data_IF_676279353328
#
_entry.id   IF_676279353328
#
_cell.length_a   1.000
_cell.length_b   1.000
_cell.length_c   1.000
_cell.angle_alpha   90.00
_cell.angle_beta   90.00
_cell.angle_gamma   90.00
#
_symmetry.space_group_name_H-M   'P 1'
#
loop_
_entity.id
_entity.type
_entity.pdbx_description
1 polymer ?
#
# COMPACT_ATOMS: atom_id res chain seq x y z
N UNK A 1 8.12 -8.58 -47.24
CA UNK A 1 7.46 -8.47 -46.17
C UNK A 1 7.92 -8.52 -44.75
N UNK A 2 8.93 -7.85 -44.32
CA UNK A 2 9.38 -8.01 -43.54
C UNK A 2 8.53 -8.33 -42.04
N UNK A 3 7.83 -8.92 -41.31
CA UNK A 3 7.54 -9.35 -40.16
C UNK A 3 8.35 -8.88 -38.98
N UNK A 4 8.32 -6.92 -38.81
CA UNK A 4 8.64 -7.14 -37.69
C UNK A 4 7.86 -7.07 -36.44
N UNK A 5 8.28 -8.46 -35.78
CA UNK A 5 7.92 -8.85 -34.31
C UNK A 5 8.48 -7.98 -33.51
N UNK A 6 7.93 -6.93 -32.95
CA UNK A 6 7.86 -6.21 -31.72
C UNK A 6 7.63 -7.07 -30.80
N UNK A 7 9.36 -7.08 -30.05
CA UNK A 7 9.18 -7.59 -29.12
C UNK A 7 8.58 -6.82 -28.02
N UNK A 8 7.81 -7.68 -26.95
CA UNK A 8 6.65 -7.14 -26.37
C UNK A 8 7.35 -5.80 -25.44
N UNK A 9 7.54 -4.71 -24.70
CA UNK A 9 8.24 -3.65 -24.23
C UNK A 9 7.90 -4.45 -22.67
N UNK A 10 8.74 -4.63 -21.91
CA UNK A 10 8.43 -5.60 -21.03
C UNK A 10 8.65 -4.73 -19.89
N UNK A 11 7.28 -4.30 -19.14
CA UNK A 11 6.50 -3.47 -18.34
C UNK A 11 6.89 -4.15 -16.85
N UNK A 12 7.40 -3.24 -16.29
CA UNK A 12 7.73 -3.91 -14.81
C UNK A 12 6.51 -2.49 -14.16
N UNK A 13 6.48 -3.91 -12.96
CA UNK A 13 5.77 -2.95 -11.50
C UNK A 13 6.41 -3.20 -10.51
N UNK A 14 6.67 -1.81 -9.25
CA UNK A 14 7.66 -2.62 -7.88
C UNK A 14 7.27 -2.44 -6.55
N UNK A 15 7.61 -3.16 -6.16
CA UNK A 15 7.16 -3.74 -4.81
C UNK A 15 8.31 -2.77 -3.89
N UNK A 16 8.16 -2.61 -3.16
CA UNK A 16 8.67 -1.78 -2.12
C UNK A 16 8.56 -2.24 -0.83
N UNK A 17 9.12 -2.76 -0.10
CA UNK A 17 9.40 -3.30 1.36
C UNK A 17 10.37 -2.24 1.62
N UNK A 18 9.38 -1.40 3.14
CA UNK A 18 10.25 -0.33 4.02
C UNK A 18 10.27 -0.91 5.62
N UNK A 19 11.57 -0.12 6.30
CA UNK A 19 11.13 -0.46 7.57
C UNK A 19 11.30 0.85 7.81
N UNK A 20 9.64 0.95 8.38
CA UNK A 20 9.75 3.00 8.83
C UNK A 20 10.06 3.45 9.74
N UNK A 21 10.75 4.20 10.39
CA UNK A 21 11.73 4.80 11.47
C UNK A 21 10.66 5.18 12.77
N UNK A 22 9.48 4.84 12.65
CA UNK A 22 8.40 5.37 13.66
C UNK A 22 8.63 4.25 14.62
N UNK A 23 7.66 4.84 15.74
CA UNK A 23 7.79 3.76 17.22
C UNK A 23 6.79 2.68 16.94
N UNK A 24 5.65 3.21 15.94
CA UNK A 24 4.47 1.72 16.15
C UNK A 24 4.79 1.10 14.77
N UNK A 25 6.45 1.39 13.67
CA UNK A 25 6.90 0.07 12.94
C UNK A 25 7.41 -0.33 13.53
N UNK A 26 8.50 0.37 14.39
CA UNK A 26 9.21 -0.28 15.32
C UNK A 26 8.71 -1.84 15.85
N UNK A 27 7.54 -1.22 16.26
CA UNK A 27 6.75 -2.41 17.44
C UNK A 27 6.26 -3.63 16.35
N UNK A 28 5.43 -3.10 15.70
CA UNK A 28 5.14 -4.13 14.39
C UNK A 28 6.31 -5.01 13.84
N UNK A 29 7.16 -4.54 13.99
CA UNK A 29 8.43 -5.15 13.29
C UNK A 29 9.42 -6.42 14.75
N UNK A 30 8.97 -5.70 15.69
CA UNK A 30 9.52 -6.74 16.98
C UNK A 30 8.64 -7.90 17.24
N UNK A 31 6.76 -7.67 16.56
CA UNK A 31 5.84 -8.38 16.82
C UNK A 31 5.85 -9.81 15.91
N UNK A 32 6.29 -8.72 14.80
CA UNK A 32 6.22 -10.14 13.20
C UNK A 32 7.56 -10.47 12.82
N UNK A 33 8.08 -10.42 13.67
CA UNK A 33 9.84 -10.69 13.34
C UNK A 33 10.31 -10.71 11.96
N UNK A 34 10.14 -8.99 11.68
CA UNK A 34 9.79 -9.29 9.99
C UNK A 34 10.92 -7.61 9.96
N UNK A 35 12.00 -7.29 9.10
CA UNK A 35 12.51 -6.26 9.19
C UNK A 35 11.87 -5.27 8.55
N UNK A 36 10.62 -5.40 7.53
CA UNK A 36 10.03 -4.65 6.80
C UNK A 36 8.60 -4.69 7.61
N UNK A 37 7.90 -3.63 7.94
CA UNK A 37 6.71 -3.34 8.20
C UNK A 37 5.57 -2.36 7.41
N UNK A 38 6.07 -2.29 6.10
CA UNK A 38 5.29 -1.60 5.49
C UNK A 38 6.28 -1.62 3.47
N UNK A 39 4.52 -2.04 3.02
CA UNK A 39 4.99 -1.76 1.49
C UNK A 39 4.25 -1.18 0.73
N UNK A 40 5.01 -1.06 -0.45
CA UNK A 40 4.28 0.42 -1.75
C UNK A 40 4.72 0.02 -2.69
N UNK A 41 3.73 0.40 -4.07
CA UNK A 41 3.75 -0.61 -5.26
C UNK A 41 4.19 1.19 -5.64
N UNK A 42 5.51 1.07 -6.97
CA UNK A 42 5.64 2.03 -7.83
C UNK A 42 5.70 1.63 -9.05
N UNK A 43 5.37 2.52 -10.12
CA UNK A 43 5.01 2.03 -11.26
C UNK A 43 6.70 2.02 -12.38
N UNK A 44 7.69 3.05 -11.76
CA UNK A 44 9.06 3.07 -12.49
C UNK A 44 10.36 2.84 -11.69
N UNK A 45 9.97 2.36 -10.91
CA UNK A 45 11.21 1.75 -9.59
C UNK A 45 11.08 2.85 -8.67
N UNK A 46 11.28 4.12 -9.24
CA UNK A 46 11.64 5.28 -8.23
C UNK A 46 10.78 5.42 -6.59
N UNK A 47 11.74 5.61 -5.93
CA UNK A 47 10.80 5.97 -4.44
C UNK A 47 9.99 7.33 -4.08
N UNK A 48 10.08 8.33 -5.11
CA UNK A 48 8.96 9.23 -5.20
C UNK A 48 8.27 8.98 -5.79
N UNK A 49 6.60 8.97 -5.52
CA UNK A 49 5.34 8.64 -5.64
C UNK A 49 4.76 7.41 -5.70
N UNK A 50 5.50 6.55 -4.87
CA UNK A 50 5.02 4.94 -4.55
C UNK A 50 3.53 5.39 -4.03
N UNK A 51 3.13 4.50 -4.17
CA UNK A 51 1.47 4.09 -4.07
C UNK A 51 1.19 2.92 -2.78
N UNK A 52 0.63 3.76 -1.82
CA UNK A 52 -0.16 2.91 -0.76
C UNK A 52 -1.18 3.00 -0.07
N UNK A 53 -1.53 2.73 1.44
CA UNK A 53 -2.22 2.79 2.43
C UNK A 53 -1.33 3.12 3.71
N UNK A 54 -1.61 4.79 4.11
CA UNK A 54 -0.59 4.55 4.97
C UNK A 54 -1.13 6.06 5.48
N UNK A 55 -0.83 6.62 6.72
CA UNK A 55 -0.99 7.66 7.66
C UNK A 55 -0.99 9.20 6.72
N UNK A 56 -1.66 10.15 6.35
CA UNK A 56 -1.82 10.99 5.96
C UNK A 56 -1.01 12.21 6.76
N UNK A 57 -0.59 12.64 8.43
CA UNK A 57 0.30 13.28 8.56
C UNK A 57 1.35 12.43 9.58
N UNK A 58 2.46 13.18 9.46
CA UNK A 58 3.37 12.10 10.99
C UNK A 58 2.45 11.86 12.14
N UNK A 59 2.14 13.05 12.51
CA UNK A 59 1.64 12.86 14.50
C UNK A 59 0.32 12.14 14.01
N UNK A 60 -0.32 11.80 13.42
CA UNK A 60 -1.85 11.17 13.22
C UNK A 60 -2.33 9.50 13.03
N UNK A 61 -1.79 8.85 14.33
CA UNK A 61 -1.81 7.37 14.18
C UNK A 61 -3.22 6.78 13.46
N UNK A 62 -4.46 7.43 13.79
CA UNK A 62 -5.40 6.95 13.56
C UNK A 62 -6.24 7.80 12.22
N UNK A 63 -5.57 8.34 11.53
CA UNK A 63 -5.66 9.13 10.43
C UNK A 63 -5.01 8.86 9.09
N UNK A 64 -5.57 8.03 8.26
CA UNK A 64 -4.65 7.09 6.96
C UNK A 64 -5.69 6.52 6.18
N UNK A 65 -5.02 6.53 5.04
CA UNK A 65 -6.21 5.97 3.95
C UNK A 65 -4.92 5.74 2.49
N UNK A 66 -5.62 5.63 1.39
CA UNK A 66 -4.79 5.74 0.56
C UNK A 66 -3.76 7.03 0.11
N UNK A 67 -2.40 6.70 0.06
CA UNK A 67 -1.47 8.35 -0.09
C UNK A 67 -0.58 7.48 -1.86
N UNK A 68 -0.26 9.29 -2.25
CA UNK A 68 0.78 8.97 -2.34
C UNK A 68 1.99 8.95 -2.15
N UNK A 69 3.05 8.16 -1.60
CA UNK A 69 4.21 8.34 -1.04
C UNK A 69 5.35 9.15 -1.84
N UNK A 70 6.32 10.25 -0.85
CA UNK A 70 7.62 10.38 -1.17
C UNK A 70 8.67 10.16 -0.34
N UNK A 71 9.94 9.92 -0.82
CA UNK A 71 11.02 9.59 -0.37
C UNK A 71 11.54 10.13 0.63
N UNK A 72 10.71 11.76 0.90
CA UNK A 72 11.40 12.40 2.42
C UNK A 72 10.31 11.88 3.28
N UNK A 73 9.29 11.17 3.95
CA UNK A 73 8.30 10.33 4.60
C UNK A 73 9.48 9.54 5.53
N UNK A 74 10.47 9.04 4.89
CA UNK A 74 11.24 7.76 5.62
C UNK A 74 12.38 8.60 5.94
N UNK A 75 13.16 9.80 5.90
CA UNK A 75 14.00 10.60 6.59
C UNK A 75 14.47 10.09 8.04
N UNK A 76 15.91 10.08 8.07
CA UNK A 76 16.49 9.22 9.29
C UNK A 76 16.05 10.38 10.77
N UNK A 77 15.01 10.35 10.88
CA UNK A 77 15.09 11.07 12.39
C UNK A 77 14.98 10.03 13.50
N UNK A 78 15.10 9.21 13.37
CA UNK A 78 14.85 7.92 14.52
C UNK A 78 15.58 6.84 14.16
N UNK A 79 16.85 6.57 13.05
CA UNK A 79 17.48 5.78 12.95
C UNK A 79 17.54 4.95 11.29
N UNK A 80 17.76 4.42 10.85
CA UNK A 80 18.42 3.81 9.48
C UNK A 80 17.17 2.86 9.34
N UNK A 81 16.19 3.54 7.80
CA UNK A 81 15.17 3.01 7.24
C UNK A 81 16.10 2.08 6.22
N UNK A 82 15.65 0.81 6.15
CA UNK A 82 15.91 -0.14 5.43
C UNK A 82 14.80 -0.12 4.15
N UNK A 83 15.32 -0.15 3.05
CA UNK A 83 14.79 -0.91 1.71
C UNK A 83 14.70 -1.72 0.95
N UNK A 84 13.82 -2.87 0.14
CA UNK A 84 13.90 -3.52 -0.49
C UNK A 84 13.03 -3.06 -1.45
N UNK A 85 13.38 -3.54 -3.12
CA UNK A 85 12.81 -2.90 -3.97
C UNK A 85 12.78 -4.43 -4.80
N UNK A 86 11.95 -4.82 -5.35
CA UNK A 86 11.54 -5.79 -6.11
C UNK A 86 10.30 -5.54 -7.30
N UNK A 87 11.22 -5.75 -8.60
CA UNK A 87 10.67 -5.49 -9.95
C UNK A 87 9.68 -7.05 -10.16
N UNK A 88 8.96 -7.06 -10.84
CA UNK A 88 7.60 -7.68 -10.74
C UNK A 88 7.61 -6.97 -12.27
N UNK A 89 7.69 -7.96 -13.39
CA UNK A 89 7.57 -8.29 -15.28
C UNK A 89 5.85 -8.56 -15.06
N UNK A 90 5.31 -7.59 -15.81
CA UNK A 90 3.99 -7.38 -16.39
C UNK A 90 3.48 -7.14 -17.87
N UNK A 91 2.42 -7.84 -18.18
CA UNK A 91 2.02 -7.44 -19.68
C UNK A 91 2.15 -5.80 -19.45
N UNK A 92 1.78 -4.94 -20.68
CA UNK A 92 1.53 -4.10 -20.86
C UNK A 92 0.00 -3.55 -20.39
N UNK A 93 -0.79 -4.45 -20.82
CA UNK A 93 -1.97 -4.32 -19.89
C UNK A 93 -2.73 -4.30 -18.80
N UNK A 94 -1.37 -5.60 -18.16
CA UNK A 94 -1.71 -5.10 -16.50
C UNK A 94 -1.21 -4.23 -16.13
N UNK A 95 -0.13 -3.76 -16.57
CA UNK A 95 0.41 -1.91 -16.48
C UNK A 95 -0.59 -0.94 -16.71
N UNK A 96 -0.98 -1.02 -17.41
CA UNK A 96 -2.27 0.07 -17.96
C UNK A 96 -2.62 0.19 -16.85
N UNK A 97 -3.59 -1.06 -16.73
CA UNK A 97 -4.88 -1.16 -15.89
C UNK A 97 -4.87 -0.67 -14.13
N UNK A 98 -3.06 -1.03 -13.55
CA UNK A 98 -2.90 -0.63 -12.66
C UNK A 98 -2.65 0.76 -12.44
N UNK A 99 -1.76 1.28 -13.59
CA UNK A 99 -1.50 2.80 -13.60
C UNK A 99 -3.10 4.03 -13.51
N UNK A 100 -4.09 3.37 -14.35
CA UNK A 100 -5.44 3.90 -14.44
C UNK A 100 -5.91 3.65 -13.23
N UNK A 101 -6.17 2.44 -12.49
CA UNK A 101 -6.41 2.36 -11.47
C UNK A 101 -5.98 3.26 -10.14
N UNK A 102 -4.23 3.27 -10.01
CA UNK A 102 -3.96 4.53 -9.15
C UNK A 102 -4.23 5.57 -9.47
N UNK A 103 -4.40 6.16 -10.68
CA UNK A 103 -4.52 7.44 -11.04
C UNK A 103 -5.80 8.00 -10.46
N UNK A 104 -7.27 6.90 -10.21
CA UNK A 104 -8.08 7.11 -9.95
C UNK A 104 -8.39 7.03 -8.25
N UNK A 105 -7.60 5.99 -7.67
CA UNK A 105 -7.61 6.24 -6.45
C UNK A 105 -6.95 7.52 -6.01
N UNK A 106 -5.30 8.27 -6.19
CA UNK A 106 -5.09 9.30 -6.49
C UNK A 106 -6.34 10.46 -6.24
N UNK A 107 -7.07 10.84 -7.08
CA UNK A 107 -8.00 11.48 -7.89
C UNK A 107 -9.02 12.23 -6.65
N UNK A 108 -9.33 10.41 -5.65
CA UNK A 108 -10.42 10.59 -5.41
C UNK A 108 -9.84 9.89 -4.24
N UNK A 109 -8.57 10.17 -3.19
CA UNK A 109 -7.85 9.59 -2.18
C UNK A 109 -8.48 9.56 -0.73
N UNK A 110 -9.68 10.43 -0.41
CA UNK A 110 -10.52 11.15 0.48
C UNK A 110 -11.72 9.73 0.41
N UNK A 111 -11.80 9.09 -0.77
CA UNK A 111 -12.64 7.61 -0.51
C UNK A 111 -12.15 6.62 0.20
N UNK A 112 -10.70 6.48 0.49
CA UNK A 112 -10.56 5.40 0.62
C UNK A 112 -9.50 5.14 2.28
N UNK A 113 -10.43 5.07 3.07
CA UNK A 113 -9.81 5.07 4.65
C UNK A 113 -9.18 4.09 4.60
N UNK A 114 -7.19 4.27 5.76
CA UNK A 114 -6.77 2.95 6.03
C UNK A 114 -7.97 1.94 7.09
N UNK A 115 -7.92 0.65 6.87
CA UNK A 115 -8.63 -0.20 7.39
C UNK A 115 -7.63 -0.30 8.72
N UNK A 116 -7.94 0.10 9.77
CA UNK A 116 -7.51 -0.18 11.07
C UNK A 116 -7.88 -1.08 11.96
N UNK A 117 -9.09 -1.47 11.53
CA UNK A 117 -9.71 -3.24 12.01
C UNK A 117 -8.41 -4.05 11.78
N UNK A 118 -8.66 -4.30 10.80
CA UNK A 118 -7.70 -5.31 9.68
C UNK A 118 -6.32 -5.16 10.15
N UNK A 119 -5.49 -3.60 10.72
CA UNK A 119 -4.48 -3.86 10.83
C UNK A 119 -4.18 -4.02 12.65
N UNK A 120 -5.04 -4.07 13.42
CA UNK A 120 -5.40 -4.71 14.67
C UNK A 120 -5.36 -6.37 14.62
N UNK A 121 -6.40 -6.88 13.51
CA UNK A 121 -6.20 -8.41 13.41
C UNK A 121 -4.44 -9.25 12.84
N UNK A 122 -3.46 -7.76 12.20
CA UNK A 122 -3.01 -8.69 11.69
C UNK A 122 -1.88 -9.71 12.25
N UNK A 123 -1.55 -9.50 13.94
CA UNK A 123 -1.11 -10.56 14.71
C UNK A 123 -2.05 -11.75 14.71
N UNK A 124 -3.33 -12.09 14.71
CA UNK A 124 -3.91 -13.14 14.24
C UNK A 124 -3.81 -13.42 13.30
N UNK A 125 -3.41 -13.47 12.01
CA UNK A 125 -3.31 -13.64 10.92
C UNK A 125 -4.82 -13.36 10.23
N UNK A 126 -5.42 -12.61 10.55
CA UNK A 126 -6.76 -12.41 10.06
C UNK A 126 -6.75 -10.91 9.54
N UNK A 127 -7.99 -10.85 8.62
CA UNK A 127 -8.00 -9.27 7.65
C UNK A 127 -9.93 -9.50 7.98
N UNK A 128 -10.02 -8.03 7.95
CA UNK A 128 -11.29 -7.48 7.92
C UNK A 128 -11.75 -6.56 6.39
N UNK A 129 -12.66 -7.47 5.85
CA UNK A 129 -12.53 -7.22 3.93
C UNK A 129 -13.64 -5.57 4.18
N UNK A 130 -13.37 -4.86 4.11
CA UNK A 130 -14.36 -3.75 3.84
C UNK A 130 -13.96 -3.13 2.48
N UNK A 131 -14.53 -2.45 1.35
CA UNK A 131 -14.75 -2.28 0.45
C UNK A 131 -14.02 -0.57 -0.03
N UNK A 132 -12.80 -1.20 -0.89
CA UNK A 132 -12.56 0.42 -0.69
C UNK A 132 -10.98 1.20 0.95
N UNK A 133 -11.20 -0.32 1.50
CA UNK A 133 -10.36 0.18 2.95
C UNK A 133 -9.17 -1.25 3.24
N UNK A 134 -8.38 -0.55 2.95
CA UNK A 134 -7.14 -1.39 3.08
C UNK A 134 -5.95 -1.46 4.16
N UNK A 135 -5.53 -2.12 4.74
CA UNK A 135 -4.19 -1.63 5.32
C UNK A 135 -2.87 -1.82 3.97
N UNK A 136 -1.17 -1.52 4.32
CA UNK A 136 -0.45 -1.33 3.55
C UNK A 136 -0.42 -2.93 3.11
N UNK A 137 -0.42 -3.76 3.10
CA UNK A 137 -0.35 -5.56 2.93
C UNK A 137 -1.46 -5.01 1.87
N UNK A 138 -2.83 -5.40 2.70
CA UNK A 138 -4.15 -5.87 1.75
C UNK A 138 -4.09 -4.88 0.63
N UNK A 139 -3.82 -4.09 0.23
CA UNK A 139 -3.70 -2.51 -0.73
C UNK A 139 -2.35 -3.50 -1.91
N UNK A 140 -1.10 -4.15 -1.39
CA UNK A 140 -0.25 -4.31 -2.29
C UNK A 140 -0.82 -5.62 -2.88
N UNK A 141 -1.57 -6.30 -1.73
CA UNK A 141 -1.50 -8.08 -2.17
C UNK A 141 -3.01 -8.04 -3.48
N UNK A 142 -3.91 -6.70 -2.96
CA UNK A 142 -5.11 -6.43 -3.76
C UNK A 142 -4.47 -6.16 -5.12
N UNK A 143 -3.35 -5.46 -5.59
CA UNK A 143 -2.70 -4.97 -6.81
C UNK A 143 -2.08 -6.39 -7.37
N UNK A 144 -1.37 -6.82 -6.17
CA UNK A 144 -0.39 -8.23 -7.01
C UNK A 144 -1.70 -9.19 -7.47
N UNK A 145 -2.77 -9.71 -6.68
CA UNK A 145 -3.20 -10.99 -7.42
C UNK A 145 -4.03 -10.14 -8.46
N UNK A 146 -3.64 -9.34 -9.20
CA UNK A 146 -4.29 -8.83 -10.23
C UNK A 146 -3.30 -9.14 -11.39
N UNK A 147 -2.34 -9.16 -10.94
CA UNK A 147 -0.93 -9.57 -11.89
C UNK A 147 -0.25 -10.58 -12.38
N UNK A 148 0.14 -11.14 -10.85
CA UNK A 148 1.08 -12.26 -10.77
C UNK A 148 -0.25 -13.44 -9.79
N UNK A 149 -0.31 -14.64 -10.71
CA UNK A 149 -0.92 -15.55 -10.03
C UNK A 149 -0.54 -16.16 -8.95
N UNK A 150 0.88 -16.36 -8.69
CA UNK A 150 0.97 -16.55 -7.25
C UNK A 150 0.82 -15.69 -6.10
N UNK A 151 -0.28 -14.94 -5.97
CA UNK A 151 -0.64 -14.39 -5.36
C UNK A 151 -2.32 -14.64 -5.61
N UNK A 152 -2.77 -14.84 -4.58
CA UNK A 152 -4.37 -15.38 -4.37
C UNK A 152 -5.24 -14.07 -3.42
N UNK A 153 -5.63 -13.12 -3.80
CA UNK A 153 -6.31 -11.96 -3.27
C UNK A 153 -7.36 -12.60 -2.20
N UNK A 154 -8.02 -13.48 -2.18
CA UNK A 154 -8.99 -14.13 -1.29
C UNK A 154 -7.94 -14.19 0.42
N UNK A 155 -6.82 -14.97 0.10
CA UNK A 155 -6.08 -15.10 1.42
C UNK A 155 -5.22 -14.41 1.96
N UNK A 156 -5.18 -14.62 3.40
CA UNK A 156 -4.32 -13.08 3.85
C UNK A 156 -2.54 -13.58 3.59
N UNK A 157 -1.83 -12.93 3.52
CA UNK A 157 -0.61 -12.61 3.34
C UNK A 157 0.36 -11.60 4.15
N UNK A 158 1.48 -11.92 5.66
CA UNK A 158 2.09 -11.07 5.78
C UNK A 158 2.95 -10.21 4.84
N UNK A 159 3.29 -9.37 5.24
CA UNK A 159 4.57 -8.59 4.60
C UNK A 159 5.71 -9.69 4.14
N UNK A 160 6.02 -10.38 5.31
CA UNK A 160 7.63 -11.39 5.37
C UNK A 160 7.06 -12.44 3.80
N UNK A 161 5.99 -12.61 3.85
CA UNK A 161 5.29 -13.99 2.73
C UNK A 161 5.68 -13.30 1.45
N UNK A 162 4.70 -12.17 1.16
CA UNK A 162 5.03 -11.60 0.27
C UNK A 162 6.03 -10.83 -0.21
N UNK A 163 7.33 -10.40 0.86
CA UNK A 163 8.98 -10.08 0.62
C UNK A 163 9.13 -11.74 -0.27
N UNK A 164 8.99 -12.53 0.19
CA UNK A 164 10.01 -13.72 0.07
C UNK A 164 9.34 -14.29 -1.04
N UNK A 165 8.05 -14.15 -1.17
CA UNK A 165 7.58 -14.80 -2.88
C UNK A 165 8.08 -13.98 -4.40
N UNK A 166 8.51 -12.14 -3.55
CA UNK A 166 9.12 -11.50 -4.94
C UNK A 166 10.79 -11.10 -4.62
N UNK A 167 11.18 -12.36 -3.53
CA UNK A 167 12.54 -12.23 -3.52
C UNK A 167 13.67 -12.54 -4.73
N UNK A 168 13.20 -13.27 -5.69
CA UNK A 168 13.37 -13.67 -7.10
C UNK A 168 13.65 -12.40 -7.63
N UNK A 169 12.97 -11.27 -7.86
CA UNK A 169 12.62 -9.76 -8.34
C UNK A 169 13.39 -9.26 -7.77
N UNK A 170 14.22 -9.43 -6.63
CA UNK A 170 15.26 -8.08 -5.85
C UNK A 170 15.98 -7.31 -7.60
N UNK A 171 15.81 -5.93 -7.34
CA UNK A 171 16.56 -5.10 -7.92
C UNK A 171 17.52 -4.49 -6.98
N UNK A 172 17.21 -4.04 -5.53
CA UNK A 172 18.15 -2.80 -4.53
C UNK A 172 17.41 -3.46 -3.11
N UNK A 173 18.50 -3.99 -2.33
CA UNK A 173 18.27 -4.07 -0.50
C UNK A 173 19.14 -3.43 0.41
N UNK A 174 18.97 -2.47 0.88
CA UNK A 174 19.98 -1.49 1.36
C UNK A 174 19.74 -0.81 2.58
N UNK A 175 20.00 0.53 2.46
CA UNK A 175 19.32 1.25 3.48
C UNK A 175 18.88 2.43 2.75
N UNK A 176 17.87 2.96 2.92
CA UNK A 176 17.00 4.48 2.14
C UNK A 176 17.81 5.38 1.58
N UNK A 177 18.14 5.24 0.44
CA UNK A 177 18.72 6.43 -0.40
C UNK A 177 18.30 7.65 0.21
N UNK A 178 19.15 8.61 0.34
CA UNK A 178 19.23 10.08 0.51
C UNK A 178 17.71 10.67 -0.28
N UNK A 179 16.76 11.55 0.03
CA UNK A 179 15.22 11.68 -0.80
C UNK A 179 15.85 12.46 -1.53
N UNK A 180 15.82 12.19 -3.08
CA UNK A 180 15.80 13.40 -3.77
C UNK A 180 14.79 14.55 -3.26
N UNK A 181 15.27 15.99 -3.89
CA UNK A 181 14.69 17.34 -3.42
C UNK A 181 13.24 17.24 -3.91
N UNK A 182 12.39 16.40 -2.84
CA UNK A 182 10.78 16.34 -3.48
C UNK A 182 9.79 16.36 -2.01
N UNK A 183 9.19 16.93 -2.16
CA UNK A 183 8.35 17.28 -0.78
C UNK A 183 6.91 16.86 -0.86
N UNK A 184 6.78 16.13 0.67
CA UNK A 184 5.56 15.49 0.86
C UNK A 184 5.47 17.11 2.04
N UNK A 185 5.01 17.95 2.28
CA UNK A 185 5.13 18.96 2.82
C UNK A 185 3.78 18.23 3.59
N UNK A 186 2.77 18.09 2.99
CA UNK A 186 1.41 17.56 4.03
C UNK A 186 1.32 16.55 5.24
N UNK A 187 2.53 16.15 4.53
CA UNK A 187 3.06 15.08 5.87
C UNK A 187 3.72 15.22 6.91
N UNK A 188 4.80 16.17 6.96
CA UNK A 188 4.73 17.06 7.76
C UNK A 188 4.17 18.16 8.86
N UNK A 189 3.09 18.60 8.06
CA UNK A 189 2.50 19.70 8.51
C UNK A 189 1.90 19.35 9.93
N UNK A 190 1.97 20.15 10.45
CA UNK A 190 1.39 20.13 12.07
C UNK A 190 -0.47 20.72 12.00
N UNK A 191 -1.29 19.87 12.43
CA UNK A 191 -2.78 20.12 12.27
C UNK A 191 -3.24 20.13 13.54
N UNK A 192 -4.22 20.86 14.25
CA UNK A 192 -4.90 21.96 15.47
C UNK A 192 -5.76 20.40 15.22
N UNK A 193 -5.98 19.75 16.54
CA UNK A 193 -6.65 18.95 17.31
C UNK A 193 -8.28 18.92 17.40
N UNK A 194 -8.88 19.80 16.79
CA UNK A 194 -10.04 20.14 15.70
C UNK A 194 -9.88 19.26 14.51
N UNK A 195 -9.23 19.47 13.99
CA UNK A 195 -8.60 19.08 12.56
C UNK A 195 -8.80 17.60 12.86
N UNK A 196 -7.60 17.05 13.68
CA UNK A 196 -8.18 15.33 13.95
C UNK A 196 -8.91 15.00 14.51
N UNK A 197 -10.16 15.86 15.16
CA UNK A 197 -11.07 15.05 15.32
C UNK A 197 -12.12 14.79 14.58
N UNK A 198 -12.26 16.27 13.80
CA UNK A 198 -13.68 16.03 12.54
C UNK A 198 -12.72 15.01 11.59
N UNK A 199 -11.35 14.61 11.14
CA UNK A 199 -10.99 13.58 10.20
C UNK A 199 -10.99 12.48 10.85
N UNK A 200 -10.75 12.56 12.10
CA UNK A 200 -10.80 11.03 12.38
C UNK A 200 -12.85 10.61 12.47
N UNK A 201 -13.44 11.50 12.93
CA UNK A 201 -15.16 11.23 12.93
C UNK A 201 -15.44 11.01 11.38
N UNK A 202 -14.95 11.35 10.25
CA UNK A 202 -14.86 11.93 8.73
C UNK A 202 -14.36 10.47 8.15
N UNK A 203 -13.49 9.68 8.75
CA UNK A 203 -12.85 8.43 8.61
C UNK A 203 -13.70 6.94 9.24
N UNK A 204 -14.38 7.38 10.27
CA UNK A 204 -15.49 6.32 11.04
C UNK A 204 -16.69 6.36 10.26
N UNK A 205 -17.08 7.10 9.58
CA UNK A 205 -18.06 7.82 9.00
C UNK A 205 -18.21 6.68 8.09
N UNK A 206 -16.73 6.93 6.64
CA UNK A 206 -16.97 6.27 5.87
C UNK A 206 -16.60 4.86 5.66
N UNK A 207 -15.60 4.30 7.33
CA UNK A 207 -15.77 2.92 7.34
C UNK A 207 -16.98 2.29 7.64
N UNK A 208 -17.97 3.18 8.13
CA UNK A 208 -19.36 2.50 8.10
C UNK A 208 -19.91 2.50 6.91
N UNK A 209 -19.86 3.78 6.15
CA UNK A 209 -20.75 3.32 4.80
C UNK A 209 -20.02 2.48 4.14
N UNK A 210 -18.59 2.12 4.27
CA UNK A 210 -17.87 0.67 2.99
C UNK A 210 -18.64 -0.38 3.90
N UNK A 211 -18.53 -0.65 5.17
CA UNK A 211 -19.55 -1.93 5.67
C UNK A 211 -20.80 -1.75 5.42
N UNK A 212 -21.17 -1.08 5.47
CA UNK A 212 -23.19 -1.08 4.61
C UNK A 212 -23.15 -1.54 3.71
N UNK A 213 -22.27 -0.62 2.68
CA UNK A 213 -22.11 -1.06 1.33
C UNK A 213 -21.92 -2.99 0.62
N UNK A 214 -20.91 -3.20 1.60
CA UNK A 214 -20.45 -4.58 1.77
C UNK A 214 -21.89 -5.76 2.10
N UNK A 215 -22.86 -5.49 3.18
CA UNK A 215 -24.02 -6.17 3.55
C UNK A 215 -24.71 -6.18 2.36
N UNK A 216 -24.88 -5.05 1.48
CA UNK A 216 -26.38 -4.67 0.76
C UNK A 216 -25.36 -5.82 -0.57
N UNK A 217 -24.48 -5.95 -0.51
CA UNK A 217 -24.34 -6.75 -1.87
C UNK A 217 -24.00 -7.90 -1.66
N UNK A 218 -23.55 -8.28 -0.16
CA UNK A 218 -24.38 -10.27 0.38
C UNK A 218 -25.60 -10.61 0.37
N UNK A 219 -26.39 -9.53 0.46
CA UNK A 219 -27.74 -9.74 0.72
C UNK A 219 -28.42 -9.79 -0.56
N UNK A 220 -27.85 -9.75 -1.43
CA UNK A 220 -28.72 -9.65 -3.22
C UNK A 220 -27.78 -10.33 -3.98
N UNK A 221 -27.23 -11.35 -3.83
CA UNK A 221 -26.67 -12.44 -4.78
C UNK A 221 -27.23 -13.43 -4.54
N UNK A 222 -28.52 -13.62 -5.71
CA UNK A 222 -29.22 -15.18 -5.72
C UNK A 222 -28.05 -16.27 -5.96
N UNK A 223 -28.60 -17.14 -5.33
CA UNK A 223 -27.41 -19.09 -5.13
C UNK A 223 -27.03 -19.10 -6.71
N UNK A 224 -26.00 -19.13 -7.27
CA UNK A 224 -26.63 -19.89 -8.28
C UNK A 224 -26.85 -21.37 -8.57
N UNK A 225 -27.76 -21.47 -9.43
CA UNK A 225 -28.47 -22.61 -9.66
C UNK A 225 -27.14 -24.06 -9.74
#
# INVERSE_FOLDING_TARGET
MNDISETPKSCRLYVVFTSTPYRIGRLIRVVTKNPYNHVSISLDGGLDGMYSYARHYKNTPFYGGFVREYSDRYRKEFGDTKVKICALPVTEEQYRRTEERLARMTAESDRYPYNLISAFCVPFHRRFLAEGSFTCSEFALDVLSTVDERFDGRKFYTIREMEQKLDAGKVYEGDYPEPAAGCDDDFEAKQTALFYASHAARNVALRLKCRFRWRRRRGGAPAPD
#
